data_IF_196392605496
#
_entry.id   IF_196392605496
#
_cell.length_a   1.000
_cell.length_b   1.000
_cell.length_c   1.000
_cell.angle_alpha   90.00
_cell.angle_beta   90.00
_cell.angle_gamma   90.00
#
_symmetry.space_group_name_H-M   'P 1'
#
loop_
_entity.id
_entity.type
_entity.pdbx_description
1 polymer ?
#
# COMPACT_ATOMS: atom_id res chain seq x y z
N UNK A 1 -8.94 -3.41 -5.90
CA UNK A 1 -9.63 -2.98 -4.91
C UNK A 1 -9.90 -2.27 -3.66
N UNK A 2 -10.34 -1.39 -3.00
CA UNK A 2 -10.29 -0.46 -2.09
C UNK A 2 -10.88 -0.65 -1.07
N UNK A 3 -10.89 -0.59 0.08
CA UNK A 3 -11.85 -1.35 1.28
C UNK A 3 -12.22 -0.66 2.59
N UNK A 4 -11.31 0.96 2.37
CA UNK A 4 -11.11 1.98 2.99
C UNK A 4 -11.56 3.04 1.95
N UNK A 5 -12.27 4.39 2.81
CA UNK A 5 -12.72 5.64 2.20
C UNK A 5 -11.38 5.93 1.42
N UNK A 6 -11.04 6.24 0.26
CA UNK A 6 -9.34 6.27 -0.46
C UNK A 6 -9.64 6.54 -1.55
N UNK A 7 -8.72 7.91 -1.76
CA UNK A 7 -8.59 8.65 -3.14
C UNK A 7 -6.76 7.91 -3.70
N UNK A 8 -6.47 6.88 -4.58
CA UNK A 8 -5.35 6.83 -4.86
C UNK A 8 -5.40 7.56 -6.13
N UNK A 9 -3.54 7.61 -6.37
CA UNK A 9 -3.32 7.95 -7.62
C UNK A 9 -1.27 6.79 -7.32
N UNK A 10 -1.43 6.35 -8.49
CA UNK A 10 -0.08 5.67 -8.75
C UNK A 10 0.49 5.36 -10.03
N UNK A 11 1.97 5.49 -10.18
CA UNK A 11 2.66 5.26 -11.49
C UNK A 11 3.50 4.07 -11.11
N UNK A 12 3.49 3.15 -12.07
CA UNK A 12 4.58 2.32 -12.01
C UNK A 12 5.18 2.55 -13.47
N UNK A 13 6.80 2.12 -13.98
CA UNK A 13 6.77 2.32 -15.06
C UNK A 13 8.68 2.63 -14.66
N UNK A 14 9.08 2.07 -15.98
CA UNK A 14 11.13 1.93 -15.77
C UNK A 14 11.63 1.64 -14.46
N UNK A 15 12.21 2.40 -13.64
CA UNK A 15 13.28 2.06 -12.50
C UNK A 15 11.91 2.40 -11.33
N UNK A 16 10.89 2.97 -11.09
CA UNK A 16 10.54 3.91 -9.76
C UNK A 16 8.73 3.61 -9.59
N UNK A 17 8.14 3.48 -8.76
CA UNK A 17 7.13 3.08 -8.45
C UNK A 17 6.81 4.38 -7.39
N UNK A 18 5.91 4.82 -7.57
CA UNK A 18 4.99 6.06 -6.53
C UNK A 18 4.18 5.93 -6.56
N UNK A 19 3.30 6.11 -5.25
CA UNK A 19 2.49 5.67 -5.15
C UNK A 19 1.37 6.90 -4.06
N UNK A 20 1.05 7.50 -4.54
CA UNK A 20 0.14 8.68 -3.31
C UNK A 20 -1.21 8.39 -3.20
N UNK A 21 -1.75 8.37 -1.95
CA UNK A 21 -2.85 8.22 -1.56
C UNK A 21 -3.16 9.41 -0.61
N UNK A 22 -4.86 9.56 -0.74
CA UNK A 22 -5.32 10.22 0.58
C UNK A 22 -6.63 8.86 1.17
N UNK A 23 -6.35 9.16 2.70
CA UNK A 23 -7.26 7.81 3.36
C UNK A 23 -8.23 8.48 4.43
N UNK A 24 -8.87 8.23 4.85
CA UNK A 24 -9.74 8.36 6.14
C UNK A 24 -9.88 7.10 6.46
N UNK A 25 -8.83 6.03 7.46
CA UNK A 25 -9.19 5.09 7.96
C UNK A 25 -10.16 5.12 9.52
N UNK A 26 -11.19 3.92 8.87
CA UNK A 26 -12.12 3.72 10.38
C UNK A 26 -11.20 3.52 11.60
N UNK A 27 -11.34 3.94 12.51
CA UNK A 27 -11.15 3.80 13.96
C UNK A 27 -10.98 2.21 14.11
N UNK A 28 -12.04 1.20 13.97
CA UNK A 28 -12.38 0.10 14.31
C UNK A 28 -11.81 -1.04 13.09
N UNK A 29 -11.19 -0.55 12.18
CA UNK A 29 -10.84 -1.38 11.11
C UNK A 29 -8.57 -1.19 11.09
N UNK A 30 -8.26 -2.08 12.17
CA UNK A 30 -7.12 -1.64 12.09
C UNK A 30 -5.88 -3.06 11.23
N UNK A 31 -6.79 -3.59 10.47
CA UNK A 31 -6.64 -4.71 9.63
C UNK A 31 -7.45 -4.66 7.85
N UNK A 32 -6.50 -5.06 7.09
CA UNK A 32 -7.25 -4.34 5.90
C UNK A 32 -6.59 -4.34 4.89
N UNK A 33 -6.85 -5.01 3.31
CA UNK A 33 -6.41 -4.07 2.35
C UNK A 33 -6.75 -2.57 2.20
N UNK A 34 -5.97 -1.75 1.47
CA UNK A 34 -6.32 -0.91 0.54
C UNK A 34 -6.36 -0.83 -0.31
N UNK A 35 -5.09 -1.44 -1.05
CA UNK A 35 -5.36 -1.05 -2.40
C UNK A 35 -4.16 -2.74 -3.39
N UNK A 36 -4.84 -3.37 -4.45
CA UNK A 36 -3.60 -4.35 -5.21
C UNK A 36 -3.81 -4.10 -6.11
N UNK A 37 -2.81 -4.01 -6.31
CA UNK A 37 -2.60 -4.57 -8.32
C UNK A 37 -1.62 -5.56 -8.25
N UNK A 38 -1.98 -5.98 -9.06
CA UNK A 38 -1.06 -7.87 -9.68
C UNK A 38 -2.02 -8.86 -10.61
N UNK A 39 -1.50 -9.90 -10.61
CA UNK A 39 -2.16 -11.23 -11.45
C UNK A 39 -3.17 -11.32 -10.74
N UNK A 40 -4.65 -11.80 -11.61
CA UNK A 40 -5.54 -12.38 -10.86
C UNK A 40 -5.62 -13.94 -9.96
N UNK A 41 -4.05 -14.67 -10.54
CA UNK A 41 -3.70 -15.75 -9.92
C UNK A 41 -2.00 -15.64 -9.75
N UNK A 42 -1.89 -15.29 -8.43
CA UNK A 42 -0.64 -15.37 -7.36
C UNK A 42 0.41 -16.88 -8.13
N UNK A 43 1.74 -16.19 -8.46
CA UNK A 43 2.79 -17.62 -8.37
C UNK A 43 3.69 -17.04 -7.72
N UNK A 44 4.76 -17.91 -7.13
CA UNK A 44 6.12 -16.85 -6.25
C UNK A 44 6.74 -15.99 -7.10
N UNK A 45 6.61 -15.94 -7.91
CA UNK A 45 7.54 -15.32 -9.02
C UNK A 45 6.65 -13.79 -9.91
N UNK A 46 5.36 -13.75 -9.42
CA UNK A 46 4.34 -12.85 -9.88
C UNK A 46 4.90 -11.30 -9.26
N UNK A 47 4.81 -10.71 -10.00
CA UNK A 47 5.20 -8.89 -9.80
C UNK A 47 3.71 -8.37 -9.30
N UNK A 48 3.58 -8.09 -7.92
CA UNK A 48 2.43 -7.23 -7.39
C UNK A 48 2.43 -5.94 -6.77
N UNK A 49 1.96 -5.39 -6.19
CA UNK A 49 1.77 -3.78 -5.36
C UNK A 49 0.67 -4.27 -4.27
N UNK A 50 0.92 -4.19 -3.24
CA UNK A 50 -0.09 -3.66 -2.03
C UNK A 50 -0.14 -3.12 -0.71
N UNK A 51 -1.12 -2.46 -0.86
CA UNK A 51 -1.06 -1.54 0.52
C UNK A 51 -2.34 -1.52 1.46
N UNK A 52 -1.78 -1.83 2.52
CA UNK A 52 -3.32 -2.18 4.03
C UNK A 52 -2.67 -1.92 4.82
N UNK A 53 -3.67 -2.14 6.01
CA UNK A 53 -3.21 -2.41 7.40
C UNK A 53 -2.94 -3.59 8.05
N UNK A 54 -1.92 -3.35 9.11
CA UNK A 54 -1.86 -5.27 9.94
C UNK A 54 -1.41 -4.37 11.23
N UNK A 55 -2.70 -4.69 12.47
CA UNK A 55 -2.26 -4.34 13.76
C UNK A 55 -2.23 -3.07 13.83
N UNK A 56 -2.81 -1.98 12.85
CA UNK A 56 -2.85 -0.76 13.01
C UNK A 56 -1.42 -0.01 12.55
N UNK A 57 -0.37 -0.93 11.58
CA UNK A 57 0.57 -0.30 10.89
C UNK A 57 -0.12 -0.35 9.26
N UNK A 58 0.43 0.82 8.88
CA UNK A 58 0.68 0.65 7.37
C UNK A 58 1.66 0.23 6.56
N UNK A 59 1.18 -0.84 5.79
CA UNK A 59 2.21 -1.79 5.22
C UNK A 59 1.91 -1.66 3.76
N UNK A 60 3.21 -1.76 3.12
CA UNK A 60 3.47 -1.59 1.59
C UNK A 60 4.36 -2.89 0.95
N UNK A 61 3.12 -3.36 0.44
CA UNK A 61 3.92 -4.86 -0.13
C UNK A 61 4.36 -4.69 -1.30
N UNK A 62 5.21 -5.44 -1.75
CA UNK A 62 5.31 -5.32 -3.63
C UNK A 62 6.47 -6.52 -3.98
N UNK A 63 6.59 -6.99 -5.08
CA UNK A 63 7.86 -7.97 -5.85
C UNK A 63 7.85 -7.55 -7.10
N UNK A 64 8.55 -6.67 -7.57
CA UNK A 64 9.12 -6.16 -8.96
C UNK A 64 9.64 -6.68 -9.85
N UNK A 65 10.12 -8.04 -9.27
CA UNK A 65 11.24 -8.68 -10.31
C UNK A 65 12.36 -9.09 -9.42
N UNK A 66 12.84 -8.83 -8.17
CA UNK A 66 14.13 -9.10 -7.27
C UNK A 66 13.50 -9.65 -6.00
N UNK A 67 12.33 -10.02 -5.98
CA UNK A 67 11.93 -10.81 -4.51
C UNK A 67 10.70 -9.54 -3.90
N UNK A 68 10.62 -11.03 -3.16
CA UNK A 68 8.97 -9.67 -1.94
C UNK A 68 10.12 -8.69 -0.97
N UNK A 69 9.42 -7.57 -0.72
CA UNK A 69 10.03 -6.36 -0.10
C UNK A 69 8.50 -6.21 1.23
N UNK A 70 8.73 -5.76 2.22
CA UNK A 70 7.76 -5.15 3.16
C UNK A 70 8.43 -3.85 3.40
N UNK A 71 7.72 -2.95 3.51
CA UNK A 71 7.70 -1.65 4.38
C UNK A 71 6.55 -1.27 5.43
N UNK A 72 7.14 -1.01 6.33
CA UNK A 72 6.09 -0.70 7.37
C UNK A 72 5.73 0.82 8.00
N UNK A 73 5.14 1.42 8.27
CA UNK A 73 4.91 2.59 9.05
C UNK A 73 3.74 2.70 9.77
N UNK A 74 4.31 2.78 11.23
CA UNK A 74 3.52 3.16 12.64
C UNK A 74 3.84 4.35 13.55
N UNK A 75 3.99 5.42 12.96
CA UNK A 75 4.83 6.07 13.54
C UNK A 75 4.01 7.87 13.97
N UNK A 76 2.90 7.11 12.98
CA UNK A 76 1.84 8.73 13.40
C UNK A 76 0.65 8.24 13.50
N UNK A 77 -0.36 8.70 14.23
CA UNK A 77 -2.11 7.95 14.55
C UNK A 77 -2.35 8.31 13.47
N UNK A 78 -2.65 7.63 12.46
CA UNK A 78 -3.67 7.37 11.52
C UNK A 78 -5.06 7.10 11.49
N UNK A 79 -5.60 6.26 12.61
CA UNK A 79 -7.33 6.17 13.16
C UNK A 79 -7.43 6.99 13.90
N UNK A 80 -7.72 8.46 13.27
CA UNK A 80 -7.83 9.30 14.36
C UNK A 80 -9.51 10.09 13.50
N UNK A 81 -10.09 9.45 12.85
CA UNK A 81 -11.48 9.85 12.26
C UNK A 81 -10.81 10.83 10.86
N UNK A 82 -9.54 11.36 10.48
CA UNK A 82 -9.39 12.58 9.97
C UNK A 82 -8.77 12.08 8.47
N UNK A 83 -8.65 12.67 7.21
CA UNK A 83 -7.84 12.64 5.94
C UNK A 83 -6.83 12.57 6.38
N UNK A 84 -5.64 11.63 5.94
CA UNK A 84 -4.09 11.38 5.69
C UNK A 84 -3.67 11.84 4.53
N UNK A 85 -2.34 11.95 4.34
CA UNK A 85 -2.23 11.95 2.67
C UNK A 85 -0.90 11.34 3.09
N UNK A 86 -0.64 10.30 2.00
CA UNK A 86 0.16 9.25 2.43
C UNK A 86 1.58 9.36 0.90
N UNK A 87 2.63 9.14 0.78
CA UNK A 87 3.08 9.25 0.06
C UNK A 87 4.19 8.05 -0.19
N UNK A 88 4.10 6.79 -1.16
CA UNK A 88 5.49 5.85 -0.79
C UNK A 88 6.35 5.83 -2.35
N UNK A 89 7.05 5.60 -2.32
CA UNK A 89 7.46 6.16 -3.25
C UNK A 89 8.97 4.69 -3.39
N UNK A 90 9.78 4.28 -4.47
CA UNK A 90 10.76 3.21 -4.16
C UNK A 90 11.20 3.48 -6.08
N UNK A 91 12.33 3.37 -5.69
CA UNK A 91 13.57 3.01 -6.67
C UNK A 91 13.75 1.59 -7.30
N UNK A 92 13.34 1.09 -8.23
CA UNK A 92 13.91 0.08 -8.62
C UNK A 92 15.20 -0.40 -9.43
N UNK A 93 16.04 -1.04 -9.02
CA UNK A 93 17.78 -0.98 -9.50
C UNK A 93 17.86 -2.36 -10.14
#
# INVERSE_FOLDING_TARGET
MLMFNCLIFYRVGGDKVDIRFSIKPDPDMRDGLIFWSGPDVMEPTSDFIALGFKSGALQFRYNLGSGEGVMSYNKSRLFDGLWHTIHAQRLVL
#
